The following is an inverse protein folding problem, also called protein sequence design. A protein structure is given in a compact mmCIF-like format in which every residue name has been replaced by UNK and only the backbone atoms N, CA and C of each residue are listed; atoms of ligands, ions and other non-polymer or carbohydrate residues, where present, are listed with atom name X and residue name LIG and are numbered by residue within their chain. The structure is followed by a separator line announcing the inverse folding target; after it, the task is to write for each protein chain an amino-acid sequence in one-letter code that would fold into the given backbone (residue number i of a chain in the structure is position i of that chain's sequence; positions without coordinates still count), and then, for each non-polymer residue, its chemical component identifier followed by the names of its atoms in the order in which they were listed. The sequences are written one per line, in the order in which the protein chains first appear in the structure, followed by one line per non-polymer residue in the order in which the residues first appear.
data_IF_149263094132
#
_entry.id   IF_149263094132
#
_cell.length_a   1.000
_cell.length_b   1.000
_cell.length_c   1.000
_cell.angle_alpha   90.00
_cell.angle_beta   90.00
_cell.angle_gamma   90.00
#
_symmetry.space_group_name_H-M   'P 1'
#
loop_
_entity.id
_entity.type
_entity.pdbx_description
1 polymer ?
#
# COMPACT_ATOMS: atom_id res chain seq x y z
N UNK A 1 2.06 1.12 -29.38
CA UNK A 1 2.19 -0.20 -28.69
C UNK A 1 3.46 0.09 -26.93
N UNK A 2 2.90 -0.28 -26.09
CA UNK A 2 4.26 -0.19 -25.50
C UNK A 2 5.12 1.32 -25.12
N UNK A 3 4.42 2.02 -24.00
CA UNK A 3 4.88 2.52 -22.66
C UNK A 3 4.21 3.45 -21.64
N UNK A 4 2.98 3.52 -22.06
CA UNK A 4 2.17 3.97 -21.23
C UNK A 4 1.27 2.79 -19.37
N UNK A 5 1.54 1.72 -19.63
CA UNK A 5 1.36 0.74 -19.08
C UNK A 5 1.89 0.77 -17.07
N UNK A 6 3.23 1.14 -17.48
CA UNK A 6 4.51 1.42 -15.93
C UNK A 6 3.81 2.46 -15.05
N UNK A 7 2.90 3.58 -15.47
CA UNK A 7 2.61 4.69 -14.39
C UNK A 7 1.11 5.09 -14.09
N UNK A 8 0.34 3.73 -13.95
CA UNK A 8 -1.12 4.04 -13.85
C UNK A 8 -1.40 3.23 -12.39
N UNK A 9 -0.17 2.48 -11.47
CA UNK A 9 -0.67 1.28 -10.76
C UNK A 9 0.10 1.88 -9.31
N UNK A 10 0.38 3.77 -9.20
CA UNK A 10 0.52 4.47 -8.50
C UNK A 10 -0.99 4.85 -7.82
N UNK A 11 -1.76 4.84 -8.96
CA UNK A 11 -2.83 6.19 -8.16
C UNK A 11 -3.74 5.40 -7.49
N UNK A 12 -4.00 4.23 -7.88
CA UNK A 12 -5.81 3.29 -7.52
C UNK A 12 -5.43 2.97 -6.16
N UNK A 13 -4.09 3.27 -5.22
CA UNK A 13 -4.12 3.16 -4.25
C UNK A 13 -4.28 4.06 -2.63
N UNK A 14 -4.96 5.64 -3.86
CA UNK A 14 -5.86 6.55 -3.19
C UNK A 14 -7.11 6.52 -3.42
N UNK A 15 -7.69 5.35 -3.73
CA UNK A 15 -9.16 5.24 -3.84
C UNK A 15 -9.70 4.06 -2.97
N UNK A 16 -9.17 3.01 -2.59
CA UNK A 16 -9.51 1.83 -1.98
C UNK A 16 -9.55 2.14 -0.47
N UNK A 17 -8.34 2.23 -0.16
CA UNK A 17 -8.21 2.81 1.38
C UNK A 17 -8.11 4.29 1.83
N UNK A 18 -9.19 4.83 2.27
CA UNK A 18 -9.88 6.03 2.07
C UNK A 18 -8.28 7.16 2.99
N UNK A 19 -7.54 7.39 1.72
CA UNK A 19 -6.53 8.86 1.87
C UNK A 19 -7.50 9.95 2.06
N UNK A 20 -8.33 9.93 3.17
CA UNK A 20 -9.60 11.15 3.49
C UNK A 20 -8.85 12.39 3.93
N UNK A 21 -7.43 12.44 4.57
CA UNK A 21 -6.75 13.23 5.11
C UNK A 21 -5.72 13.89 4.48
N UNK A 22 -5.48 13.48 3.17
CA UNK A 22 -4.33 14.26 2.26
C UNK A 22 -5.51 15.02 1.37
N UNK A 23 -6.70 15.09 0.52
CA UNK A 23 -7.50 15.74 0.51
C UNK A 23 -7.96 16.92 1.03
N UNK A 24 -7.96 16.76 2.91
CA UNK A 24 -8.21 17.89 3.57
C UNK A 24 -7.07 18.77 3.88
N UNK A 25 -6.07 18.71 3.86
CA UNK A 25 -4.77 19.61 3.82
C UNK A 25 -4.34 20.21 2.74
N UNK A 26 -5.00 20.41 1.72
CA UNK A 26 -4.03 21.26 0.72
C UNK A 26 -5.11 21.51 -0.43
N UNK A 27 -6.54 21.30 -0.50
CA UNK A 27 -7.55 22.14 -0.97
C UNK A 27 -8.01 23.50 -0.80
N UNK A 28 -7.56 24.00 0.22
CA UNK A 28 -7.96 25.79 0.26
C UNK A 28 -6.90 26.41 -0.53
N UNK A 29 -5.60 26.42 -0.22
CA UNK A 29 -4.50 27.55 -0.53
C UNK A 29 -3.38 26.89 -1.08
N UNK A 30 -3.16 25.62 -1.73
CA UNK A 30 -2.26 25.47 -2.41
C UNK A 30 -1.84 25.49 -4.22
N UNK A 31 -1.13 26.54 -4.28
CA UNK A 31 -0.57 26.95 -5.70
C UNK A 31 -0.46 25.23 -6.44
N UNK A 32 -0.54 25.17 -7.90
CA UNK A 32 -0.17 24.43 -9.16
C UNK A 32 1.22 23.97 -8.49
N UNK A 33 2.14 24.60 -7.86
CA UNK A 33 4.01 24.37 -8.48
C UNK A 33 3.66 23.81 -6.91
N UNK A 34 2.92 24.14 -5.74
CA UNK A 34 3.09 23.64 -5.11
C UNK A 34 2.55 21.64 -4.34
N UNK A 35 1.41 22.00 -5.60
CA UNK A 35 0.32 20.37 -5.75
C UNK A 35 1.85 19.49 -6.77
N UNK A 36 2.54 20.23 -7.44
CA UNK A 36 3.23 19.37 -8.53
C UNK A 36 4.87 19.03 -7.81
N UNK A 37 5.37 20.27 -6.33
CA UNK A 37 6.52 19.97 -5.56
C UNK A 37 6.14 18.58 -5.28
N UNK A 38 5.03 18.80 -4.31
CA UNK A 38 4.17 17.58 -3.24
C UNK A 38 4.26 16.14 -3.70
N UNK A 39 3.52 16.99 -4.94
CA UNK A 39 3.41 15.19 -5.51
C UNK A 39 4.77 14.43 -5.94
N UNK A 40 5.68 15.10 -6.66
CA UNK A 40 6.88 14.60 -6.83
C UNK A 40 8.01 14.32 -5.45
N UNK A 41 8.08 14.64 -4.53
CA UNK A 41 8.62 14.42 -3.29
C UNK A 41 7.89 13.15 -2.49
N UNK A 42 6.61 13.29 -2.55
CA UNK A 42 5.98 12.37 -2.36
C UNK A 42 5.95 10.87 -2.72
N UNK A 43 5.86 11.02 -4.23
CA UNK A 43 6.38 10.19 -5.50
C UNK A 43 8.18 9.26 -4.90
N UNK A 44 8.68 10.37 -4.52
CA UNK A 44 9.91 10.22 -4.92
C UNK A 44 10.14 8.97 -2.93
N UNK A 45 9.42 9.56 -2.03
CA UNK A 45 9.29 9.31 -1.03
C UNK A 45 8.55 7.72 -0.74
N UNK A 46 8.00 7.26 -1.59
CA UNK A 46 6.96 6.31 -1.72
C UNK A 46 8.04 5.53 -2.93
N UNK A 47 8.51 5.52 -3.26
CA UNK A 47 9.17 4.79 -4.49
C UNK A 47 10.03 3.62 -3.91
N UNK A 48 10.35 3.51 -3.09
CA UNK A 48 11.17 2.44 -2.55
C UNK A 48 10.37 1.44 -2.02
N UNK A 49 8.94 1.95 -1.70
CA UNK A 49 7.73 1.05 -0.89
C UNK A 49 6.84 0.15 -1.80
N UNK A 50 6.55 1.49 -2.69
CA UNK A 50 5.92 0.64 -4.03
C UNK A 50 6.97 -0.27 -5.05
N UNK A 51 8.34 -0.50 -5.05
CA UNK A 51 9.21 -1.49 -5.89
C UNK A 51 8.86 -2.51 -4.68
N UNK A 52 9.05 -2.43 -3.94
CA UNK A 52 8.65 -3.38 -2.76
C UNK A 52 7.43 -4.43 -2.86
N UNK A 53 6.27 -3.19 -2.72
CA UNK A 53 5.23 -4.63 -3.01
C UNK A 53 5.10 -4.93 -4.39
N UNK A 54 5.19 -4.32 -5.43
CA UNK A 54 5.62 -4.74 -6.88
C UNK A 54 6.64 -6.50 -6.88
N UNK A 55 7.93 -6.34 -6.08
CA UNK A 55 8.20 -7.86 -5.94
C UNK A 55 7.39 -8.54 -4.94
N UNK A 56 6.47 -8.26 -3.81
CA UNK A 56 5.84 -8.66 -3.12
C UNK A 56 4.69 -9.71 -4.11
N UNK A 57 3.86 -8.82 -4.52
CA UNK A 57 3.03 -9.34 -5.89
C UNK A 57 3.57 -10.25 -7.25
N UNK A 58 4.80 -10.32 -7.30
CA UNK A 58 6.06 -10.93 -8.49
C UNK A 58 6.49 -12.07 -7.80
N UNK A 59 5.91 -12.09 -6.31
CA UNK A 59 6.40 -13.80 -5.37
C UNK A 59 8.08 -13.38 -5.30
N UNK A 60 8.84 -12.37 -5.64
CA UNK A 60 10.03 -12.67 -5.68
C UNK A 60 10.56 -12.47 -4.02
N UNK A 61 11.45 -13.49 -3.51
CA UNK A 61 12.29 -13.40 -2.47
C UNK A 61 12.48 -12.30 -2.13
N UNK A 62 12.56 -12.59 -0.62
CA UNK A 62 13.06 -11.27 0.41
C UNK A 62 12.05 -10.32 0.25
N UNK A 63 10.53 -9.82 -0.69
CA UNK A 63 9.89 -8.78 -0.95
C UNK A 63 8.95 -8.22 0.93
N UNK A 64 8.40 -9.68 1.59
CA UNK A 64 8.37 -9.34 3.39
C UNK A 64 9.19 -8.58 3.73
N UNK A 65 10.36 -9.17 4.07
CA UNK A 65 11.61 -8.36 4.49
C UNK A 65 11.99 -7.22 4.17
N UNK A 66 11.75 -6.91 3.02
CA UNK A 66 11.88 -5.62 2.54
C UNK A 66 11.00 -4.37 3.21
N UNK A 67 10.00 -5.13 2.90
CA UNK A 67 8.54 -4.21 2.89
C UNK A 67 8.68 -4.21 4.69
N UNK A 68 8.80 -5.04 5.35
CA UNK A 68 9.04 -4.68 6.75
C UNK A 68 10.27 -4.12 7.76
N UNK A 69 11.29 -4.18 6.67
CA UNK A 69 12.17 -2.99 6.66
C UNK A 69 12.14 -1.66 6.33
N UNK A 70 10.96 -1.47 5.47
CA UNK A 70 10.69 -0.09 5.15
C UNK A 70 9.12 -0.03 6.47
N UNK A 71 8.94 -0.58 6.57
CA UNK A 71 7.78 -0.30 7.68
C UNK A 71 8.31 0.23 9.09
N UNK A 72 9.90 -0.05 9.10
CA UNK A 72 10.39 1.18 10.32
C UNK A 72 10.92 2.06 10.03
N UNK A 73 11.79 1.76 8.72
CA UNK A 73 12.81 3.03 8.46
C UNK A 73 12.14 4.02 7.41
N UNK A 74 11.00 4.17 6.40
CA UNK A 74 10.23 5.20 5.64
C UNK A 74 9.89 5.93 6.06
N UNK A 75 8.97 7.18 5.67
CA UNK A 75 8.32 7.98 5.97
C UNK A 75 7.14 7.40 7.03
N UNK A 76 6.30 8.34 7.26
CA UNK A 76 5.04 7.66 7.97
C UNK A 76 4.13 6.99 7.47
N UNK A 77 3.93 7.85 6.01
CA UNK A 77 3.31 7.59 4.97
C UNK A 77 3.46 6.02 4.56
N UNK A 78 4.68 6.48 3.95
CA UNK A 78 5.57 4.67 3.54
C UNK A 78 5.29 3.69 4.63
N UNK A 79 5.87 3.70 5.47
CA UNK A 79 5.51 2.56 6.76
C UNK A 79 3.99 2.59 6.48
N UNK A 80 3.40 3.21 7.05
CA UNK A 80 1.72 3.33 6.60
C UNK A 80 1.42 2.07 5.57
N UNK A 81 1.81 2.45 4.23
CA UNK A 81 1.75 1.58 3.45
C UNK A 81 2.27 0.61 3.08
N UNK A 82 3.34 0.39 3.77
CA UNK A 82 4.30 -0.92 3.75
C UNK A 82 3.53 -2.15 4.30
N UNK A 83 2.97 -1.96 5.78
CA UNK A 83 2.30 -2.46 6.79
C UNK A 83 0.65 -2.85 6.03
N UNK A 84 0.15 -1.89 5.32
CA UNK A 84 -1.07 -2.42 4.42
C UNK A 84 -0.60 -3.47 3.42
N UNK A 85 0.34 -3.45 2.62
CA UNK A 85 1.05 -4.33 2.09
C UNK A 85 1.38 -5.92 2.52
N UNK A 86 1.81 -5.49 3.49
CA UNK A 86 2.25 -6.53 4.54
C UNK A 86 0.56 -7.70 4.82
N UNK A 87 -0.25 -6.67 5.66
CA UNK A 87 -1.24 -7.05 6.19
C UNK A 87 -2.60 -7.80 5.01
N UNK A 88 -2.41 -7.13 3.76
CA UNK A 88 -3.21 -7.68 2.24
C UNK A 88 -2.59 -8.87 2.55
N UNK A 89 -0.96 -9.33 2.17
CA UNK A 89 -0.45 -10.27 1.96
C UNK A 89 -0.98 -11.84 3.19
N UNK A 90 -0.68 -11.28 4.38
CA UNK A 90 -0.85 -12.12 5.44
C UNK A 90 -2.38 -12.81 5.19
N UNK A 91 -3.20 -11.87 4.70
CA UNK A 91 -4.94 -12.22 4.57
C UNK A 91 -4.84 -12.89 3.97
N UNK A 92 -4.24 -12.77 2.71
CA UNK A 92 -4.35 -13.40 1.54
C UNK A 92 -3.86 -14.53 1.51
N UNK A 93 -2.81 -14.90 2.38
CA UNK A 93 -2.40 -16.06 2.63
C UNK A 93 -2.98 -17.17 4.02
N UNK A 94 -4.00 -16.53 4.24
CA UNK A 94 -5.02 -17.31 5.38
C UNK A 94 -4.58 -16.67 6.97
N UNK A 95 -3.74 -15.78 6.87
CA UNK A 95 -3.34 -15.82 8.69
C UNK A 95 -4.11 -14.16 8.77
N UNK A 96 -5.27 -14.26 9.16
CA UNK A 96 -5.91 -13.34 9.89
C UNK A 96 -5.40 -12.58 10.72
N UNK A 97 -4.79 -12.76 11.84
CA UNK A 97 -3.75 -12.33 13.17
C UNK A 97 -2.56 -11.62 12.72
N UNK A 98 -1.55 -12.54 11.69
CA UNK A 98 -0.26 -11.47 11.41
C UNK A 98 -1.39 -10.26 10.34
N UNK A 99 -2.44 -10.15 9.42
CA UNK A 99 -2.92 -8.97 8.99
C UNK A 99 -3.60 -8.29 9.84
N UNK A 100 -3.78 -8.48 11.11
CA UNK A 100 -5.03 -7.48 12.03
C UNK A 100 -3.26 -6.69 12.70
N UNK A 101 -2.33 -7.57 13.31
CA UNK A 101 -1.07 -6.61 13.65
C UNK A 101 -0.54 -5.59 12.75
N UNK A 102 -0.27 -6.06 11.50
CA UNK A 102 0.24 -5.21 10.43
C UNK A 102 -0.80 -3.98 9.82
N UNK A 103 -2.12 -4.25 9.76
CA UNK A 103 -2.97 -3.08 9.82
C UNK A 103 -2.94 -2.35 10.66
N UNK A 104 -3.14 -3.09 12.16
CA UNK A 104 -2.63 -2.07 13.28
C UNK A 104 -1.53 -1.09 13.28
N UNK A 105 -0.25 -1.51 12.88
CA UNK A 105 0.89 -0.96 12.46
C UNK A 105 1.02 0.00 11.66
N UNK A 106 -0.39 -0.30 10.62
CA UNK A 106 -0.02 0.95 9.38
C UNK A 106 -0.89 1.90 10.19
N UNK A 107 -1.39 1.67 11.15
CA UNK A 107 -2.65 2.55 11.67
C UNK A 107 -1.98 3.70 12.73
N UNK A 108 -0.80 2.85 13.66
CA UNK A 108 0.09 3.39 14.04
C UNK A 108 1.47 4.45 13.40
N UNK A 109 1.66 4.07 12.44
CA UNK A 109 2.48 4.90 11.45
C UNK A 109 1.80 6.06 11.19
N UNK A 110 0.26 6.18 10.85
CA UNK A 110 0.12 7.37 10.52
C UNK A 110 -0.20 8.38 11.45
N UNK A 111 0.17 9.60 10.79
CA UNK A 111 -0.22 10.95 11.58
C UNK A 111 -1.68 11.08 11.87
N UNK A 112 -2.36 11.00 11.05
CA UNK A 112 -3.85 11.22 10.93
C UNK A 112 -4.49 9.72 11.88
N UNK A 113 -4.69 9.22 12.85
CA UNK A 113 -5.29 8.40 13.56
C UNK A 113 -6.54 8.38 13.35
N UNK A 114 -7.34 7.08 12.42
CA UNK A 114 -8.62 6.76 11.85
C UNK A 114 -9.12 6.45 13.11
N UNK A 115 -10.67 6.93 12.64
CA UNK A 115 -11.50 7.07 14.04
C UNK A 115 -12.20 5.22 14.29
N UNK A 116 -13.10 4.87 15.29
CA UNK A 116 -13.05 3.47 15.50
C UNK A 116 -14.00 2.87 14.33
N UNK A 117 -15.09 3.78 13.35
CA UNK A 117 -15.14 3.27 12.34
C UNK A 117 -14.28 2.96 11.27
N UNK A 118 -13.90 3.86 11.35
CA UNK A 118 -12.70 4.05 9.68
C UNK A 118 -11.45 3.02 9.80
N UNK A 119 -10.87 2.64 11.06
CA UNK A 119 -10.71 1.87 11.72
C UNK A 119 -11.04 0.24 11.61
N UNK A 120 -12.26 0.11 11.24
CA UNK A 120 -13.37 -1.24 10.99
C UNK A 120 -13.27 -1.30 9.15
N UNK A 121 -13.97 -0.35 8.98
CA UNK A 121 -13.89 -0.07 7.04
C UNK A 121 -12.90 -1.07 7.14
N UNK A 122 -11.31 -0.28 7.14
CA UNK A 122 -10.26 -0.94 6.64
C UNK A 122 -9.85 -2.41 6.86
N UNK A 123 -10.38 -3.04 8.12
CA UNK A 123 -10.38 -4.19 8.35
C UNK A 123 -11.09 -5.25 7.06
N UNK A 124 -12.29 -4.55 6.78
CA UNK A 124 -13.23 -5.01 5.62
C UNK A 124 -12.76 -5.08 4.51
N UNK A 125 -11.62 -3.63 3.87
CA UNK A 125 -11.63 -3.37 2.71
C UNK A 125 -10.24 -4.15 2.53
N UNK A 126 -9.76 -5.03 3.73
CA UNK A 126 -8.69 -5.46 3.25
C UNK A 126 -8.61 -6.65 2.60
N UNK A 127 -9.89 -7.16 2.48
CA UNK A 127 -10.11 -8.40 1.59
C UNK A 127 -10.00 -8.24 0.40
N UNK A 128 -10.45 -7.03 0.31
CA UNK A 128 -10.62 -6.23 -1.05
C UNK A 128 -9.10 -6.35 -2.05
N UNK A 129 -8.46 -5.37 -1.04
CA UNK A 129 -6.84 -5.50 -1.19
C UNK A 129 -6.02 -6.81 -1.64
N UNK A 130 -6.15 -7.91 -0.90
CA UNK A 130 -6.09 -9.13 -0.84
C UNK A 130 -6.33 -9.64 -1.92
N UNK A 131 -7.73 -9.31 -2.33
CA UNK A 131 -8.25 -9.55 -3.68
C UNK A 131 -7.28 -9.26 -5.21
N UNK A 132 -7.09 -8.01 -4.84
CA UNK A 132 -6.64 -7.11 -5.83
C UNK A 132 -5.02 -7.86 -6.14
N UNK A 133 -4.46 -7.74 -5.08
CA UNK A 133 -3.19 -8.60 -4.68
C UNK A 133 -2.77 -9.96 -5.54
N UNK A 134 -3.77 -10.78 -4.79
CA UNK A 134 -3.87 -11.97 -6.29
C UNK A 134 -4.09 -12.16 -7.11
N UNK A 135 -4.99 -10.94 -7.89
CA UNK A 135 -5.29 -10.96 -9.18
C UNK A 135 -3.72 -10.18 -9.90
N UNK A 136 -2.97 -9.96 -9.26
CA UNK A 136 -1.50 -8.66 -9.48
C UNK A 136 -0.60 -10.14 -9.47
N UNK A 137 -0.74 -11.13 -8.71
CA UNK A 137 0.36 -12.63 -8.39
C UNK A 137 -0.29 -13.15 -9.81
N UNK A 138 -1.64 -13.41 -10.28
CA UNK A 138 -2.02 -14.23 -11.17
C UNK A 138 -1.52 -13.59 -12.36
N UNK A 139 -1.24 -12.29 -12.67
CA UNK A 139 -1.02 -11.48 -13.89
C UNK A 139 0.49 -11.72 -13.89
N UNK A 140 1.60 -12.02 -12.86
CA UNK A 140 2.82 -12.21 -12.98
C UNK A 140 3.04 -14.29 -12.84
N UNK A 141 1.92 -15.14 -13.21
CA UNK A 141 2.38 -16.13 -13.68
C UNK A 141 2.09 -16.96 -12.02
N UNK A 142 1.97 -16.23 -11.00
CA UNK A 142 1.69 -17.16 -9.97
C UNK A 142 0.10 -17.08 -9.14
N UNK A 143 0.28 -18.28 -8.25
CA UNK A 143 -1.14 -18.65 -7.34
C UNK A 143 -1.00 -17.96 -6.20
N UNK A 144 -1.81 -17.75 -5.38
CA UNK A 144 -1.94 -16.68 -4.10
C UNK A 144 -1.08 -17.28 -3.31
N UNK A 145 -0.72 -18.40 -3.12
CA UNK A 145 0.69 -19.06 -2.04
C UNK A 145 1.82 -18.75 -2.33
N UNK A 146 2.13 -17.87 -3.88
CA UNK A 146 3.30 -18.01 -4.57
C UNK A 146 4.04 -18.85 -5.21
N UNK A 147 3.32 -20.42 -5.14
CA UNK A 147 3.72 -21.16 -6.88
C UNK A 147 3.76 -21.15 -7.70
N UNK A 148 3.94 -21.09 -8.95
CA UNK A 148 3.84 -20.67 -10.38
C UNK A 148 2.34 -21.67 -10.61
N UNK A 149 2.09 -20.86 -11.55
CA UNK A 149 0.47 -20.98 -11.96
C UNK A 149 0.05 -22.53 -12.84
#
# INVERSE_FOLDING_TARGET
MNKIVAIVVVVLLAAGIGVFSVSKFTEKAANETTKKVLKEVVSADLAPVSKAIGKLEACESGATAELEALGHTATPLGRSLAYIALAQNSYLMGDQDAARVQLQQAIDASTDKPSAEERNEMFDKLAEGAKQMAEKRKAYGFKVNCEPL
#
